data_IF_090415235795
#
_entry.id   IF_090415235795
#
_cell.length_a   1.000
_cell.length_b   1.000
_cell.length_c   1.000
_cell.angle_alpha   90.00
_cell.angle_beta   90.00
_cell.angle_gamma   90.00
#
_symmetry.space_group_name_H-M   'P 1'
#
loop_
_entity.id
_entity.type
_entity.pdbx_description
1 polymer ?
#
# COMPACT_ATOMS: atom_id res chain seq x y z
N UNK A 1 15.39 -34.75 -13.09
CA UNK A 1 15.99 -33.62 -12.91
C UNK A 1 15.32 -32.15 -12.79
N UNK A 2 15.65 -31.36 -11.66
CA UNK A 2 15.06 -30.06 -11.81
C UNK A 2 15.59 -29.40 -10.24
N UNK A 3 16.86 -29.48 -9.71
CA UNK A 3 17.08 -28.48 -8.43
C UNK A 3 17.14 -26.93 -8.97
N UNK A 4 15.69 -26.51 -9.01
CA UNK A 4 15.65 -25.20 -9.64
C UNK A 4 15.44 -24.12 -8.27
N UNK A 5 16.16 -23.17 -7.69
CA UNK A 5 16.36 -22.07 -7.29
C UNK A 5 15.96 -21.95 -5.25
N UNK A 6 16.73 -21.42 -5.19
CA UNK A 6 17.63 -20.22 -4.07
C UNK A 6 15.84 -19.87 -3.56
N UNK A 7 14.96 -20.54 -3.18
CA UNK A 7 13.60 -19.39 -2.94
C UNK A 7 13.46 -19.99 -1.82
N UNK A 8 13.72 -18.53 -0.74
CA UNK A 8 13.34 -18.54 0.48
C UNK A 8 12.91 -19.84 1.53
N UNK A 9 13.50 -20.32 2.54
CA UNK A 9 14.10 -20.94 3.32
C UNK A 9 12.53 -21.69 4.31
N UNK A 10 11.57 -20.61 4.26
CA UNK A 10 10.18 -20.39 4.75
C UNK A 10 9.28 -21.52 4.89
N UNK A 11 9.22 -21.85 3.05
CA UNK A 11 8.54 -23.62 3.30
C UNK A 11 9.37 -24.70 4.02
N UNK A 12 10.72 -24.51 3.95
CA UNK A 12 11.50 -25.89 4.58
C UNK A 12 10.96 -25.59 6.03
N UNK A 13 10.90 -24.71 6.76
CA UNK A 13 10.93 -24.03 8.36
C UNK A 13 9.64 -24.38 8.70
N UNK A 14 9.18 -24.18 7.73
CA UNK A 14 7.40 -24.40 7.98
C UNK A 14 7.12 -26.16 7.96
N UNK A 15 7.66 -26.78 7.43
CA UNK A 15 7.99 -28.21 7.49
C UNK A 15 8.17 -28.35 8.50
N UNK A 16 9.20 -28.30 8.82
CA UNK A 16 10.18 -28.55 10.09
C UNK A 16 9.30 -28.50 10.90
N UNK A 17 8.74 -27.76 11.17
CA UNK A 17 8.12 -27.09 12.30
C UNK A 17 6.39 -28.06 12.65
N UNK A 18 5.88 -27.91 11.30
CA UNK A 18 4.91 -28.85 11.57
C UNK A 18 5.05 -30.40 11.78
N UNK A 19 6.44 -30.88 11.06
CA UNK A 19 6.52 -32.31 12.09
C UNK A 19 7.20 -32.15 13.59
N UNK A 20 7.82 -31.46 13.66
CA UNK A 20 8.27 -31.21 15.22
C UNK A 20 6.81 -30.84 16.06
N UNK A 21 5.82 -30.30 15.58
CA UNK A 21 4.46 -30.35 16.04
C UNK A 21 3.65 -31.09 15.88
N UNK A 22 3.90 -32.14 15.15
CA UNK A 22 2.56 -33.25 14.41
C UNK A 22 1.29 -32.80 14.47
N UNK A 23 1.58 -31.53 13.57
CA UNK A 23 0.08 -30.81 12.45
C UNK A 23 0.67 -31.21 11.29
N UNK A 24 -0.75 -31.07 10.82
CA UNK A 24 -0.94 -31.55 9.46
C UNK A 24 -1.47 -30.24 8.52
N UNK A 25 0.18 -30.12 7.47
CA UNK A 25 -0.01 -29.01 6.65
C UNK A 25 -0.33 -29.23 5.78
N UNK A 26 -1.59 -28.49 5.04
CA UNK A 26 -2.39 -28.33 4.08
C UNK A 26 -2.15 -27.17 2.92
N UNK A 27 -1.29 -27.42 1.72
CA UNK A 27 -1.62 -26.03 0.78
C UNK A 27 -2.49 -25.85 -0.14
N UNK A 28 -3.22 -24.90 -0.19
CA UNK A 28 -4.14 -24.38 -1.10
C UNK A 28 -3.95 -23.84 -1.84
N UNK A 29 -3.57 -24.27 -3.64
CA UNK A 29 -3.22 -22.84 -4.85
C UNK A 29 -5.11 -22.39 -4.94
N UNK A 30 -5.33 -21.01 -4.92
CA UNK A 30 -6.26 -20.18 -4.50
C UNK A 30 -6.01 -19.80 -6.54
N UNK A 31 -6.91 -19.30 -6.93
CA UNK A 31 -6.78 -18.63 -8.16
C UNK A 31 -5.86 -17.04 -8.35
N UNK A 32 -5.28 -17.38 -9.56
CA UNK A 32 -4.24 -16.10 -9.59
C UNK A 32 -5.35 -14.97 -10.03
N UNK A 33 -5.19 -13.64 -9.19
CA UNK A 33 -5.91 -12.45 -10.06
C UNK A 33 -5.33 -11.35 -10.51
N UNK A 34 -5.42 -10.79 -11.41
CA UNK A 34 -4.55 -9.89 -12.19
C UNK A 34 -4.78 -9.43 -13.33
N UNK A 35 -3.95 -8.77 -13.92
CA UNK A 35 -4.05 -8.32 -15.64
C UNK A 35 -3.18 -9.32 -15.77
N UNK A 36 -3.12 -9.72 -17.19
CA UNK A 36 -1.69 -10.54 -17.74
C UNK A 36 -0.30 -10.29 -17.38
N UNK A 37 -0.41 -9.15 -17.15
CA UNK A 37 0.60 -7.86 -17.41
C UNK A 37 0.75 -8.00 -15.54
N UNK A 38 0.17 -8.20 -14.64
CA UNK A 38 0.38 -8.12 -13.47
C UNK A 38 -0.72 -9.15 -12.15
N UNK A 39 -0.37 -10.69 -12.59
CA UNK A 39 -1.21 -11.80 -12.30
C UNK A 39 -0.48 -12.15 -10.33
N UNK A 40 -1.59 -11.98 -9.74
CA UNK A 40 -0.94 -12.01 -8.37
C UNK A 40 -1.84 -13.62 -8.27
N UNK A 41 -0.50 -14.26 -7.92
CA UNK A 41 -1.23 -15.28 -7.12
C UNK A 41 -1.18 -15.71 -5.91
N UNK A 42 -2.39 -16.27 -5.29
CA UNK A 42 -3.29 -15.98 -4.05
C UNK A 42 -2.79 -17.43 -3.69
N UNK A 43 -2.26 -18.08 -2.57
CA UNK A 43 -2.28 -19.00 -1.61
C UNK A 43 -2.64 -19.21 -0.64
N UNK A 44 -3.30 -20.21 0.19
CA UNK A 44 -3.66 -20.20 1.65
C UNK A 44 -2.82 -21.58 2.25
N UNK A 45 -2.37 -21.31 3.59
CA UNK A 45 -1.61 -22.66 3.83
C UNK A 45 -2.65 -23.09 5.54
N UNK A 46 -3.10 -23.86 5.22
CA UNK A 46 -3.71 -24.25 6.66
C UNK A 46 -2.89 -25.80 7.69
N UNK A 47 -2.30 -25.00 8.77
CA UNK A 47 -1.71 -25.50 9.85
C UNK A 47 -2.15 -26.24 10.88
N UNK A 48 -2.47 -27.38 11.01
CA UNK A 48 -3.89 -27.39 11.89
C UNK A 48 -4.95 -26.50 12.27
N UNK A 49 -4.72 -26.04 13.33
CA UNK A 49 -5.98 -24.94 14.13
C UNK A 49 -5.46 -23.09 12.94
N UNK A 50 -4.39 -23.09 12.16
CA UNK A 50 -3.95 -22.10 12.17
C UNK A 50 -3.91 -21.67 10.79
N UNK A 51 -4.26 -20.69 10.06
CA UNK A 51 -4.40 -20.52 8.49
C UNK A 51 -3.53 -19.30 8.15
N UNK A 52 -3.19 -19.16 7.04
CA UNK A 52 -2.15 -17.66 6.90
C UNK A 52 -2.55 -18.00 5.17
N UNK A 53 -2.59 -16.98 4.45
CA UNK A 53 -3.14 -16.41 3.41
C UNK A 53 -1.77 -15.47 2.61
N UNK A 54 -0.75 -15.88 1.65
CA UNK A 54 -0.18 -15.90 1.26
C UNK A 54 -0.26 -14.70 -0.14
N UNK A 55 -0.01 -13.86 -0.57
CA UNK A 55 0.07 -13.36 -2.29
C UNK A 55 1.54 -13.47 -2.76
N UNK A 56 1.63 -13.98 -4.43
CA UNK A 56 3.21 -13.56 -4.70
C UNK A 56 2.90 -13.25 -6.48
N UNK A 57 4.04 -12.39 -6.63
CA UNK A 57 4.11 -12.48 -8.27
C UNK A 57 3.75 -14.04 -9.13
N UNK A 58 4.42 -14.74 -8.46
CA UNK A 58 5.16 -16.42 -8.47
C UNK A 58 3.60 -17.02 -7.68
N UNK A 59 3.44 -18.27 -8.32
CA UNK A 59 3.13 -19.49 -6.86
C UNK A 59 4.08 -19.43 -5.93
N UNK A 60 5.23 -19.58 -5.94
CA UNK A 60 6.15 -19.59 -5.17
C UNK A 60 6.72 -19.11 -4.27
N UNK A 61 6.66 -17.29 -4.41
CA UNK A 61 6.68 -16.36 -3.91
C UNK A 61 5.37 -16.23 -3.12
N UNK A 62 4.10 -16.76 -3.50
CA UNK A 62 2.91 -16.67 -2.95
C UNK A 62 2.84 -17.72 -1.86
N UNK A 63 3.08 -19.04 -2.05
CA UNK A 63 4.01 -19.95 -1.03
C UNK A 63 4.75 -19.74 -0.03
N UNK A 64 5.68 -19.02 -0.32
CA UNK A 64 6.58 -18.27 0.61
C UNK A 64 6.05 -17.38 1.78
N UNK A 65 5.45 -16.89 0.98
CA UNK A 65 4.91 -15.57 1.59
C UNK A 65 3.74 -16.12 2.75
N UNK A 66 2.84 -16.34 2.20
CA UNK A 66 1.71 -17.68 3.32
C UNK A 66 2.65 -18.40 4.44
N UNK A 67 3.95 -19.00 3.77
CA UNK A 67 4.52 -19.21 5.15
C UNK A 67 4.76 -18.49 6.24
N UNK A 68 5.39 -17.41 5.41
CA UNK A 68 6.03 -16.81 6.86
C UNK A 68 5.35 -16.25 7.73
N UNK A 69 4.11 -15.55 7.11
CA UNK A 69 2.67 -15.37 7.97
C UNK A 69 2.10 -16.28 8.69
N UNK A 70 1.79 -17.41 8.51
CA UNK A 70 1.50 -18.55 9.55
C UNK A 70 3.15 -18.76 10.09
N UNK A 71 4.02 -18.82 10.52
CA UNK A 71 5.16 -18.80 11.54
C UNK A 71 5.31 -17.72 12.22
N UNK A 72 5.21 -16.63 12.06
CA UNK A 72 5.04 -15.47 12.68
C UNK A 72 3.57 -15.28 13.89
N UNK A 73 2.41 -15.94 12.87
CA UNK A 73 1.16 -16.09 13.63
C UNK A 73 1.48 -17.38 14.90
N UNK A 74 2.20 -18.59 14.75
CA UNK A 74 2.26 -19.49 15.35
C UNK A 74 3.48 -19.58 16.52
N UNK A 75 4.21 -18.62 16.26
CA UNK A 75 5.61 -17.99 17.09
C UNK A 75 5.66 -16.58 17.06
N UNK A 76 5.06 -15.37 17.22
CA UNK A 76 5.10 -14.54 17.01
C UNK A 76 6.50 -13.17 18.10
N UNK A 77 7.37 -14.26 18.58
CA UNK A 77 8.23 -14.00 19.03
C UNK A 77 9.56 -14.89 19.10
N UNK A 78 9.55 -15.39 17.89
CA UNK A 78 10.85 -16.71 17.48
C UNK A 78 11.27 -16.00 16.18
N UNK A 79 13.20 -15.91 16.88
CA UNK A 79 14.30 -15.02 16.53
C UNK A 79 14.30 -16.16 15.36
N UNK A 80 14.23 -15.27 14.06
CA UNK A 80 14.56 -16.20 12.79
C UNK A 80 15.15 -14.70 12.05
N UNK A 81 16.60 -15.06 11.70
CA UNK A 81 17.15 -13.36 10.74
C UNK A 81 17.28 -13.62 9.52
N UNK A 82 17.26 -12.42 9.47
CA UNK A 82 17.05 -12.13 7.99
C UNK A 82 15.53 -12.11 7.01
N UNK A 83 14.55 -11.31 7.06
CA UNK A 83 14.03 -10.69 5.83
C UNK A 83 13.22 -9.32 6.27
N UNK A 84 14.03 -8.34 6.31
CA UNK A 84 13.95 -7.07 6.49
C UNK A 84 12.59 -6.75 5.11
N UNK A 85 11.41 -7.52 5.11
CA UNK A 85 10.44 -6.62 3.79
C UNK A 85 10.08 -5.94 4.91
N UNK A 86 10.61 -4.65 4.83
CA UNK A 86 9.69 -3.21 4.49
C UNK A 86 8.55 -3.01 3.86
N UNK A 87 7.17 -4.15 4.24
CA UNK A 87 5.70 -3.54 3.84
C UNK A 87 5.13 -3.87 4.96
N UNK A 88 5.83 -3.48 6.23
CA UNK A 88 4.62 -2.56 7.26
C UNK A 88 3.36 -1.68 6.53
N UNK A 89 2.45 -2.56 6.06
CA UNK A 89 1.29 -1.44 7.13
C UNK A 89 0.03 -2.74 6.49
N UNK A 90 0.13 -4.29 6.88
CA UNK A 90 -0.77 -4.36 8.03
C UNK A 90 -1.59 -3.35 8.76
N UNK A 91 -1.90 -1.61 8.50
CA UNK A 91 -1.93 -1.35 9.12
C UNK A 91 -3.76 -0.88 8.42
N UNK A 92 -4.75 -2.09 9.29
CA UNK A 92 -6.06 -0.80 9.49
C UNK A 92 -6.07 0.55 9.21
N UNK A 93 -6.26 0.92 7.76
CA UNK A 93 -6.92 2.29 7.41
C UNK A 93 -8.47 2.29 8.02
N UNK A 94 -9.03 1.56 8.72
CA UNK A 94 -10.45 1.76 9.37
C UNK A 94 -10.66 3.28 9.51
N UNK A 95 -11.22 3.80 8.18
CA UNK A 95 -11.62 5.07 7.59
C UNK A 95 -10.60 6.37 7.91
N UNK A 96 -9.43 5.98 7.31
CA UNK A 96 -8.44 7.22 7.51
C UNK A 96 -9.06 7.95 5.79
N UNK A 97 -9.90 8.78 5.96
CA UNK A 97 -10.28 9.45 4.66
C UNK A 97 -9.29 10.66 4.44
N UNK A 98 -8.58 10.45 3.21
CA UNK A 98 -7.48 11.29 2.96
C UNK A 98 -8.05 12.44 2.52
N UNK A 99 -9.09 12.02 1.83
CA UNK A 99 -9.47 13.74 1.44
C UNK A 99 -9.98 14.39 2.47
N UNK A 100 -10.47 13.81 3.68
CA UNK A 100 -10.43 14.84 5.40
C UNK A 100 -9.32 15.10 5.50
N UNK A 101 -8.23 14.69 5.30
CA UNK A 101 -6.65 14.78 5.99
C UNK A 101 -6.25 16.36 5.05
N UNK A 102 -6.58 16.24 3.54
CA UNK A 102 -6.12 17.02 3.13
C UNK A 102 -7.08 18.31 3.12
N UNK A 103 -8.05 17.87 3.27
CA UNK A 103 -9.26 19.13 3.85
C UNK A 103 -8.28 20.13 5.19
N UNK A 104 -8.21 19.21 6.21
CA UNK A 104 -7.76 19.55 7.58
C UNK A 104 -6.53 20.76 7.44
N UNK A 105 -5.03 19.84 6.56
CA UNK A 105 -4.42 20.10 6.10
C UNK A 105 -4.29 21.84 5.36
N UNK A 106 -5.27 21.84 4.08
CA UNK A 106 -5.36 22.79 3.94
C UNK A 106 -5.81 24.48 4.86
N UNK A 107 -7.29 23.39 5.47
CA UNK A 107 -7.34 24.95 6.28
C UNK A 107 -6.76 25.27 7.24
N UNK A 108 -5.56 24.35 8.11
CA UNK A 108 -5.17 24.62 8.79
C UNK A 108 -3.90 25.62 8.37
N UNK A 109 -3.56 25.24 7.26
CA UNK A 109 -2.65 26.09 6.58
C UNK A 109 -3.42 27.82 5.71
N UNK A 110 -4.77 27.88 5.85
CA UNK A 110 -5.51 28.47 5.42
C UNK A 110 -5.03 28.61 3.87
N UNK A 111 -5.10 27.31 3.29
CA UNK A 111 -5.23 27.66 1.63
C UNK A 111 -6.69 27.15 1.26
N UNK A 112 -6.85 27.26 0.04
CA UNK A 112 -8.27 26.89 -0.54
C UNK A 112 -8.90 25.58 -0.47
N UNK A 113 -9.61 24.99 0.09
CA UNK A 113 -10.22 24.00 -0.12
C UNK A 113 -10.18 22.99 -1.90
N UNK A 114 -9.82 21.62 -1.45
CA UNK A 114 -9.32 20.91 -2.63
C UNK A 114 -10.97 20.82 -3.25
N UNK A 115 -10.59 21.04 -4.37
CA UNK A 115 -11.91 20.77 -5.37
C UNK A 115 -11.92 19.45 -6.02
N UNK A 116 -12.71 18.17 -6.03
CA UNK A 116 -12.94 17.33 -6.74
C UNK A 116 -13.57 16.89 -7.72
N UNK A 117 -12.98 16.99 -9.11
CA UNK A 117 -13.65 16.56 -10.64
C UNK A 117 -13.77 15.76 -10.40
N UNK A 118 -14.72 14.75 -11.35
CA UNK A 118 -14.68 13.50 -11.38
C UNK A 118 -14.94 13.65 -13.26
N UNK A 119 -13.41 12.85 -13.87
CA UNK A 119 -13.47 12.89 -15.50
C UNK A 119 -13.94 11.29 -15.91
N UNK A 120 -14.99 11.79 -16.48
CA UNK A 120 -15.12 10.19 -16.98
C UNK A 120 -14.26 10.03 -17.90
N UNK A 121 -13.40 9.03 -17.78
CA UNK A 121 -12.70 8.48 -19.14
C UNK A 121 -13.36 7.47 -19.65
N UNK A 122 -13.06 6.99 -21.33
CA UNK A 122 -13.45 6.80 -22.10
C UNK A 122 -13.31 5.32 -21.94
N UNK A 123 -12.25 4.68 -20.87
CA UNK A 123 -12.00 3.42 -20.58
C UNK A 123 -12.40 2.71 -18.98
N UNK A 124 -12.66 1.54 -18.81
CA UNK A 124 -13.39 0.95 -17.46
C UNK A 124 -12.50 1.62 -16.17
N UNK A 125 -11.58 2.70 -15.82
CA UNK A 125 -10.79 3.19 -15.16
C UNK A 125 -11.59 4.83 -14.66
N UNK A 126 -12.25 4.76 -13.50
CA UNK A 126 -11.95 6.14 -13.11
C UNK A 126 -11.37 7.17 -13.16
N UNK A 127 -11.51 8.21 -13.41
CA UNK A 127 -10.14 9.15 -13.08
C UNK A 127 -11.18 10.28 -12.52
N UNK A 128 -10.17 10.70 -11.15
CA UNK A 128 -10.72 11.80 -10.81
C UNK A 128 -9.47 12.98 -10.67
N UNK A 129 -9.83 14.19 -11.08
CA UNK A 129 -8.77 15.42 -11.00
C UNK A 129 -9.24 16.43 -9.26
N UNK A 130 -8.23 16.38 -8.81
CA UNK A 130 -8.36 16.97 -7.72
C UNK A 130 -7.34 18.46 -7.84
N UNK A 131 -8.09 19.88 -7.86
CA UNK A 131 -7.86 21.06 -7.79
C UNK A 131 -7.44 21.52 -6.32
N UNK A 132 -6.51 22.06 -6.35
CA UNK A 132 -6.45 22.84 -5.53
C UNK A 132 -5.39 24.18 -5.48
N UNK A 133 -5.90 25.30 -4.82
CA UNK A 133 -5.22 26.38 -5.03
C UNK A 133 -4.61 26.91 -3.33
N UNK A 134 -3.58 27.02 -3.64
CA UNK A 134 -2.84 27.44 -3.08
C UNK A 134 -2.36 28.86 -2.83
N UNK A 135 -2.60 29.73 -1.73
CA UNK A 135 -1.80 31.14 -1.81
C UNK A 135 -0.62 31.41 -1.76
N UNK A 136 0.45 32.07 -2.35
CA UNK A 136 1.78 32.64 -2.03
C UNK A 136 1.73 33.73 -1.81
N UNK A 137 1.84 33.86 -0.32
CA UNK A 137 1.58 35.40 0.90
C UNK A 137 3.17 36.31 0.03
N UNK A 138 3.99 35.55 -0.37
CA UNK A 138 5.32 36.29 -0.65
C UNK A 138 5.44 36.27 -1.88
N UNK A 139 4.45 36.06 -2.85
CA UNK A 139 4.39 36.12 -4.06
C UNK A 139 3.33 36.92 -4.72
N UNK A 140 2.15 37.56 -3.82
CA UNK A 140 0.53 37.73 -3.95
C UNK A 140 0.45 36.97 -4.91
N UNK A 141 0.67 35.54 -5.18
CA UNK A 141 0.01 34.72 -6.31
C UNK A 141 -0.33 33.45 -5.49
N UNK A 142 -1.10 32.62 -6.41
CA UNK A 142 -2.01 31.81 -5.74
C UNK A 142 -1.62 30.49 -6.90
N UNK A 143 -0.74 29.78 -6.40
CA UNK A 143 -0.73 28.51 -7.36
C UNK A 143 -1.89 27.33 -7.25
N UNK A 144 -2.15 27.05 -8.41
CA UNK A 144 -3.14 26.08 -8.52
C UNK A 144 -2.68 24.67 -8.97
N UNK A 145 -2.54 23.87 -7.65
CA UNK A 145 -2.25 22.30 -8.31
C UNK A 145 -3.30 21.45 -8.87
N UNK A 146 -3.15 20.36 -9.52
CA UNK A 146 -3.98 19.76 -10.51
C UNK A 146 -3.25 18.87 -10.13
N UNK A 147 -4.01 17.43 -9.71
CA UNK A 147 -3.49 16.03 -9.50
C UNK A 147 -4.60 15.03 -10.38
N UNK A 148 -4.65 14.32 -10.64
CA UNK A 148 -5.17 13.03 -11.16
C UNK A 148 -5.02 12.13 -10.82
N UNK A 149 -5.97 11.12 -10.41
CA UNK A 149 -6.16 9.95 -9.44
C UNK A 149 -6.66 9.01 -10.26
N UNK A 150 -5.87 8.26 -10.32
CA UNK A 150 -7.13 6.83 -11.58
C UNK A 150 -7.15 5.63 -10.36
N UNK A 151 -8.73 5.33 -10.38
CA UNK A 151 -9.08 3.98 -9.89
C UNK A 151 -10.30 3.02 -10.41
N UNK A 152 -10.12 2.32 -9.71
CA UNK A 152 -11.70 0.93 -9.99
C UNK A 152 -12.64 1.69 -9.79
N UNK A 153 -13.04 2.43 -8.99
CA UNK A 153 -14.09 2.58 -8.30
C UNK A 153 -13.69 4.36 -8.24
N UNK A 154 -14.94 4.85 -7.67
CA UNK A 154 -15.31 6.86 -7.40
C UNK A 154 -14.45 6.61 -6.02
N UNK A 155 -14.13 6.05 -4.90
CA UNK A 155 -13.96 6.15 -3.89
C UNK A 155 -12.61 6.11 -4.26
N UNK A 156 -11.89 4.99 -4.42
CA UNK A 156 -10.12 4.72 -4.89
C UNK A 156 -9.74 5.87 -5.97
N UNK A 157 -10.31 6.22 -7.15
CA UNK A 157 -9.71 7.39 -7.73
C UNK A 157 -10.14 8.31 -6.98
N UNK A 158 -11.07 8.86 -6.09
CA UNK A 158 -10.88 10.10 -5.28
C UNK A 158 -9.69 10.10 -4.39
N UNK A 159 -9.66 9.15 -3.66
CA UNK A 159 -8.74 8.73 -2.45
C UNK A 159 -7.20 8.82 -3.39
N UNK A 160 -6.96 8.29 -4.41
CA UNK A 160 -5.43 8.52 -4.99
C UNK A 160 -5.26 9.74 -5.52
N UNK A 161 -6.51 10.42 -5.75
CA UNK A 161 -6.56 12.21 -6.00
C UNK A 161 -6.07 12.94 -4.98
N UNK A 162 -6.69 12.63 -4.00
CA UNK A 162 -6.46 13.07 -2.41
C UNK A 162 -5.03 12.93 -2.20
N UNK A 163 -4.36 11.33 -1.61
CA UNK A 163 -2.98 11.23 -1.55
C UNK A 163 -2.17 11.81 -2.58
N UNK A 164 -1.95 12.18 -3.28
CA UNK A 164 -1.50 12.89 -4.44
C UNK A 164 -1.38 14.15 -4.37
N UNK A 165 -2.63 15.12 -4.33
CA UNK A 165 -2.80 16.56 -3.39
C UNK A 165 -1.80 16.62 -2.71
N UNK A 166 -2.32 15.60 -1.17
CA UNK A 166 -1.27 15.70 -0.23
C UNK A 166 0.27 15.97 -0.23
N UNK A 167 0.54 15.16 -1.22
CA UNK A 167 2.31 14.87 -0.97
C UNK A 167 2.50 16.33 -1.81
N UNK A 168 2.27 16.86 -3.12
CA UNK A 168 2.60 18.16 -3.24
C UNK A 168 2.32 19.59 -2.59
N UNK A 169 1.14 19.29 -1.84
CA UNK A 169 0.64 20.36 -0.62
C UNK A 169 1.42 20.17 0.60
N UNK A 170 2.08 19.07 0.90
CA UNK A 170 3.05 19.06 2.20
C UNK A 170 4.19 19.38 1.58
N UNK A 171 5.18 19.35 0.48
CA UNK A 171 6.01 19.39 0.17
C UNK A 171 6.24 20.83 -0.45
N UNK A 172 5.20 21.54 -0.88
CA UNK A 172 5.18 23.25 -1.05
C UNK A 172 4.87 23.98 0.25
N UNK A 173 4.20 23.39 1.32
CA UNK A 173 4.11 23.47 2.36
C UNK A 173 5.95 24.28 2.99
N UNK A 174 6.59 22.55 3.23
CA UNK A 174 7.87 22.78 3.58
C UNK A 174 8.44 23.69 2.48
N UNK A 175 8.39 24.16 1.02
CA UNK A 175 9.22 25.02 0.80
C UNK A 175 9.19 26.63 1.29
N UNK A 176 7.67 27.14 1.39
CA UNK A 176 7.11 27.95 1.97
C UNK A 176 7.93 27.86 3.27
N UNK A 177 7.83 26.98 4.17
CA UNK A 177 8.52 27.11 5.37
C UNK A 177 10.07 27.03 5.46
N UNK A 178 10.37 26.69 4.37
CA UNK A 178 12.48 26.69 4.06
C UNK A 178 12.92 27.73 3.84
N UNK A 179 12.25 28.67 3.35
CA UNK A 179 12.83 30.38 2.92
C UNK A 179 13.17 30.85 4.51
N UNK A 180 14.48 30.52 4.90
CA UNK A 180 14.73 31.45 6.29
C UNK A 180 14.60 32.63 5.76
N UNK A 181 14.06 33.58 6.37
CA UNK A 181 14.06 35.22 6.43
C UNK A 181 15.11 35.80 6.10
N UNK A 182 15.93 35.94 5.17
CA UNK A 182 16.80 36.92 5.08
C UNK A 182 16.38 38.14 6.44
N UNK A 183 17.49 38.02 7.34
CA UNK A 183 17.84 39.00 7.58
C UNK A 183 18.44 39.93 6.38
N UNK A 184 17.94 41.29 6.66
CA UNK A 184 18.00 42.73 6.08
C UNK A 184 19.39 42.99 6.98
#
# INVERSE_FOLDING_TARGET
MAPGLNEMNWLVVLKEYADKKKVSCHYDDMRSSGPQHDLTFHVKINLGTFTAEGTGKTKKAAKAHAAQLLMELINPGGNNPQGDISMRKGDQRGNANFVGELQEFCQQKKWSLPVYEEEAGQSSWRTCRCKVRLPMEEYRGSVSIHVKGSGKTKRVAKERAAENALDLVQLFARAIASEPQRPI
#
